data_IF_152043918673
#
_entry.id   IF_152043918673
#
_cell.length_a   1.000
_cell.length_b   1.000
_cell.length_c   1.000
_cell.angle_alpha   90.00
_cell.angle_beta   90.00
_cell.angle_gamma   90.00
#
_symmetry.space_group_name_H-M   'P 1'
#
loop_
_entity.id
_entity.type
_entity.pdbx_description
1 polymer ?
#
# COMPACT_ATOMS: atom_id res chain seq x y z
N UNK A 1 -27.15 39.24 32.53
CA UNK A 1 -26.35 38.00 32.85
C UNK A 1 -26.82 36.37 32.35
N UNK A 2 -27.60 36.37 32.37
CA UNK A 2 -28.39 34.87 32.34
C UNK A 2 -28.34 34.36 30.84
N UNK A 3 -28.36 35.28 29.79
CA UNK A 3 -28.08 34.93 28.72
C UNK A 3 -26.95 35.20 27.71
N UNK A 4 -26.29 35.71 28.32
CA UNK A 4 -24.32 35.21 28.04
C UNK A 4 -23.94 33.68 28.48
N UNK A 5 -24.56 33.50 29.66
CA UNK A 5 -24.05 32.30 30.03
C UNK A 5 -24.68 31.02 29.12
N UNK A 6 -25.78 31.10 28.76
CA UNK A 6 -26.06 29.77 28.16
C UNK A 6 -26.04 29.92 26.32
N UNK A 7 -25.49 31.16 25.79
CA UNK A 7 -24.64 31.52 24.07
C UNK A 7 -23.58 30.55 24.56
N UNK A 8 -22.53 30.88 25.61
CA UNK A 8 -21.34 30.43 26.17
C UNK A 8 -21.22 28.62 26.34
N UNK A 9 -22.47 28.50 26.63
CA UNK A 9 -22.46 26.35 27.18
C UNK A 9 -22.81 26.06 25.69
N UNK A 10 -23.84 26.46 24.90
CA UNK A 10 -23.86 26.01 23.91
C UNK A 10 -22.95 25.71 22.62
N UNK A 11 -22.13 27.01 22.74
CA UNK A 11 -20.68 26.90 21.58
C UNK A 11 -19.50 26.07 21.88
N UNK A 12 -19.38 25.72 23.46
CA UNK A 12 -18.26 24.66 24.01
C UNK A 12 -18.84 23.23 23.77
N UNK A 13 -20.24 22.89 23.98
CA UNK A 13 -20.93 21.76 23.44
C UNK A 13 -20.57 21.39 21.99
N UNK A 14 -20.65 22.70 21.27
CA UNK A 14 -20.57 21.99 19.30
C UNK A 14 -19.10 22.02 19.18
N UNK A 15 -18.08 22.67 20.10
CA UNK A 15 -17.43 22.24 19.88
C UNK A 15 -16.24 20.99 20.33
N UNK A 16 -16.93 20.11 21.31
CA UNK A 16 -16.50 18.95 22.13
C UNK A 16 -17.06 17.95 21.28
N UNK A 17 -17.21 17.91 20.00
CA UNK A 17 -17.19 16.40 18.89
C UNK A 17 -15.43 16.32 18.54
N UNK A 18 -14.87 15.21 18.88
CA UNK A 18 -13.87 14.95 18.67
C UNK A 18 -14.46 14.20 17.56
N UNK A 19 -14.43 15.08 16.20
CA UNK A 19 -13.91 14.13 14.76
C UNK A 19 -12.78 13.87 14.78
N UNK A 20 -12.58 12.96 15.79
CA UNK A 20 -11.66 11.66 15.52
C UNK A 20 -11.78 10.83 14.38
N UNK A 21 -11.31 11.62 12.75
CA UNK A 21 -11.28 10.31 11.98
C UNK A 21 -10.67 9.43 12.63
N UNK A 22 -10.55 8.08 13.26
CA UNK A 22 -10.16 7.17 13.54
C UNK A 22 -9.78 6.47 12.61
N UNK A 23 -8.25 6.48 11.80
CA UNK A 23 -8.19 5.74 11.11
C UNK A 23 -8.39 4.35 11.59
N UNK A 24 -9.14 3.49 10.63
CA UNK A 24 -9.55 2.09 10.62
C UNK A 24 -8.08 1.50 11.11
N UNK A 25 -7.99 0.66 12.63
CA UNK A 25 -6.50 -0.18 12.51
C UNK A 25 -7.51 -1.99 12.75
N UNK A 26 -7.47 -2.44 11.83
CA UNK A 26 -7.53 -3.85 12.02
C UNK A 26 -6.37 -5.01 13.31
N UNK A 27 -7.19 -5.72 14.07
CA UNK A 27 -5.92 -6.05 14.74
C UNK A 27 -5.64 -7.76 13.72
N UNK A 28 -4.55 -7.77 13.50
CA UNK A 28 -4.05 -9.08 12.26
C UNK A 28 -4.09 -10.12 13.36
N UNK A 29 -4.42 -11.34 12.26
CA UNK A 29 -4.34 -12.64 13.15
C UNK A 29 -3.33 -12.78 13.03
N UNK A 30 -3.10 -13.93 14.29
CA UNK A 30 -1.72 -14.33 15.22
C UNK A 30 -1.02 -15.30 14.02
N UNK A 31 -1.27 -15.07 12.85
CA UNK A 31 0.11 -15.08 11.76
C UNK A 31 -0.60 -16.62 11.85
N UNK A 32 -1.11 -17.67 12.48
CA UNK A 32 -1.40 -19.00 12.50
C UNK A 32 -2.69 -18.87 11.24
N UNK A 33 -2.71 -19.15 9.80
CA UNK A 33 -4.02 -19.26 9.44
C UNK A 33 -5.12 -20.45 9.70
N UNK A 34 -5.03 -21.49 10.12
CA UNK A 34 -5.81 -22.35 11.00
C UNK A 34 -6.81 -21.92 11.79
N UNK A 35 -5.90 -21.14 12.46
CA UNK A 35 -6.38 -20.45 13.89
C UNK A 35 -7.34 -19.71 13.70
N UNK A 36 -6.86 -18.78 12.51
CA UNK A 36 -7.20 -17.56 12.56
C UNK A 36 -8.51 -17.52 11.46
N UNK A 37 -8.45 -18.59 10.70
CA UNK A 37 -10.14 -18.90 10.11
C UNK A 37 -10.90 -19.76 10.92
N UNK A 38 -10.22 -20.68 11.77
CA UNK A 38 -11.91 -21.39 12.94
C UNK A 38 -11.88 -19.87 13.66
N UNK A 39 -11.20 -18.84 14.55
CA UNK A 39 -11.71 -17.78 14.99
C UNK A 39 -12.63 -17.07 14.23
N UNK A 40 -12.33 -16.61 12.64
CA UNK A 40 -12.93 -15.98 12.12
C UNK A 40 -14.51 -16.70 11.98
N UNK A 41 -14.44 -17.70 11.86
CA UNK A 41 -15.45 -18.58 11.58
C UNK A 41 -16.72 -18.66 12.97
N UNK A 42 -15.96 -18.90 13.96
CA UNK A 42 -16.61 -18.94 15.35
C UNK A 42 -17.15 -17.49 15.80
N UNK A 43 -16.65 -16.14 15.29
CA UNK A 43 -16.59 -14.51 15.63
C UNK A 43 -18.38 -14.30 14.83
N UNK A 44 -18.17 -14.81 13.61
CA UNK A 44 -18.97 -14.43 12.30
C UNK A 44 -20.64 -14.48 12.63
N UNK A 45 -21.40 -14.08 12.65
CA UNK A 45 -22.70 -13.97 12.84
C UNK A 45 -23.06 -15.08 11.62
N UNK A 46 -22.86 -14.69 10.78
CA UNK A 46 -23.16 -14.69 9.47
C UNK A 46 -21.87 -15.43 8.79
N UNK A 47 -21.58 -16.51 7.50
CA UNK A 47 -20.58 -16.16 6.66
C UNK A 47 -21.60 -17.01 5.53
N UNK A 48 -21.21 -15.92 4.30
CA UNK A 48 -22.30 -16.17 3.02
C UNK A 48 -21.52 -16.07 1.62
N UNK A 49 -22.00 -16.42 0.81
CA UNK A 49 -21.30 -15.73 -0.42
C UNK A 49 -22.28 -14.90 -1.50
N UNK A 50 -21.92 -14.12 -1.21
CA UNK A 50 -22.60 -12.91 -1.99
C UNK A 50 -22.16 -12.30 -3.67
N UNK A 51 -23.54 -11.75 -4.82
CA UNK A 51 -22.81 -10.67 -5.30
C UNK A 51 -23.33 -9.50 -5.33
N UNK A 52 -22.53 -8.38 -5.51
CA UNK A 52 -23.04 -7.36 -5.72
C UNK A 52 -23.68 -6.99 -6.86
N UNK A 53 -25.21 -6.61 -6.81
CA UNK A 53 -26.03 -6.16 -7.70
C UNK A 53 -25.88 -4.68 -8.60
N UNK A 54 -25.42 -4.43 -9.79
CA UNK A 54 -25.22 -3.10 -10.00
C UNK A 54 -26.46 -2.38 -9.38
N UNK A 55 -26.43 -0.46 -9.07
CA UNK A 55 -25.53 0.42 -9.59
C UNK A 55 -25.44 1.10 -8.17
N UNK A 56 -23.62 1.53 -7.71
CA UNK A 56 -23.11 1.85 -7.15
C UNK A 56 -23.07 3.51 -7.35
N UNK A 57 -24.39 4.35 -6.78
CA UNK A 57 -24.59 5.43 -6.99
C UNK A 57 -23.48 6.52 -5.86
N UNK A 58 -22.97 6.81 -6.51
CA UNK A 58 -22.52 8.25 -6.09
C UNK A 58 -20.67 7.93 -5.30
N UNK A 59 -19.67 8.36 -4.97
CA UNK A 59 -18.26 8.76 -4.73
C UNK A 59 -18.25 8.07 -3.29
N UNK A 60 -17.87 7.03 -2.58
CA UNK A 60 -17.28 6.65 -1.74
C UNK A 60 -18.23 6.40 -0.15
N UNK A 61 -19.41 6.27 -0.51
CA UNK A 61 -19.83 6.43 1.07
C UNK A 61 -21.51 6.73 0.12
N UNK A 62 -22.23 5.15 1.07
CA UNK A 62 -23.77 4.74 0.83
C UNK A 62 -24.20 3.47 1.19
N UNK A 63 -24.97 2.67 0.54
CA UNK A 63 -24.67 1.15 0.28
C UNK A 63 -24.72 0.43 -0.93
N UNK A 64 -24.62 -0.63 -1.06
CA UNK A 64 -24.73 -1.39 -1.93
C UNK A 64 -25.61 -2.60 -2.02
N UNK A 65 -26.40 -2.78 -2.94
CA UNK A 65 -27.50 -4.02 -2.83
C UNK A 65 -26.49 -5.02 -3.32
N UNK A 66 -26.76 -6.62 -2.38
CA UNK A 66 -26.33 -7.62 -2.66
C UNK A 66 -27.71 -8.83 -2.73
N UNK A 67 -27.12 -9.92 -3.68
CA UNK A 67 -28.07 -10.66 -3.95
C UNK A 67 -27.08 -11.81 -2.83
N UNK A 68 -27.43 -12.76 -2.05
CA UNK A 68 -27.09 -13.94 -1.34
C UNK A 68 -27.10 -15.33 -2.33
N UNK A 69 -25.70 -15.53 -2.78
CA UNK A 69 -25.37 -16.48 -3.54
C UNK A 69 -26.26 -17.98 -3.15
N UNK A 70 -25.08 -18.47 -1.58
CA UNK A 70 -24.98 -19.39 -0.94
C UNK A 70 -24.86 -18.78 0.62
N UNK A 71 -25.13 -20.11 1.31
CA UNK A 71 -25.32 -19.60 2.97
C UNK A 71 -23.80 -20.63 3.71
N UNK A 72 -23.15 -20.49 4.67
CA UNK A 72 -22.42 -20.96 4.98
C UNK A 72 -22.93 -21.31 6.58
N UNK A 73 -23.67 -20.42 7.23
CA UNK A 73 -23.23 -19.66 8.57
C UNK A 73 -24.69 -18.33 8.56
N UNK A 74 -25.73 -18.50 9.80
CA UNK A 74 -26.22 -17.54 9.97
C UNK A 74 -27.65 -17.60 9.18
N UNK A 75 -28.29 -16.47 9.86
CA UNK A 75 -29.97 -16.26 9.83
C UNK A 75 -30.22 -15.86 8.20
N UNK A 76 -29.44 -15.43 6.99
CA UNK A 76 -29.10 -15.36 6.06
C UNK A 76 -29.85 -16.45 5.00
N UNK A 77 -30.48 -15.84 4.09
CA UNK A 77 -31.15 -16.66 3.10
C UNK A 77 -30.82 -16.90 1.90
N UNK A 78 -30.95 -18.04 1.18
CA UNK A 78 -30.22 -18.18 -0.18
C UNK A 78 -31.17 -17.35 -1.30
N UNK A 79 -30.61 -16.18 -2.16
CA UNK A 79 -31.49 -15.53 -2.84
C UNK A 79 -32.30 -14.02 -2.08
N UNK A 80 -31.81 -13.90 -0.82
CA UNK A 80 -32.11 -12.75 -0.28
C UNK A 80 -31.61 -11.60 -0.86
N UNK A 81 -32.62 -10.57 -0.92
CA UNK A 81 -31.78 -9.03 -1.33
C UNK A 81 -31.96 -8.23 -0.29
N UNK A 82 -30.58 -7.76 0.33
CA UNK A 82 -30.18 -6.37 1.01
C UNK A 82 -28.95 -5.21 0.94
N UNK A 83 -29.29 -4.58 1.28
CA UNK A 83 -28.51 -3.37 1.59
C UNK A 83 -27.27 -3.71 2.43
N UNK A 84 -26.07 -3.23 2.02
CA UNK A 84 -24.98 -3.57 3.03
C UNK A 84 -24.01 -1.99 2.71
N UNK A 85 -23.36 -1.72 4.00
CA UNK A 85 -22.96 -0.20 4.14
C UNK A 85 -21.79 -0.17 3.02
N UNK A 86 -21.66 0.88 2.40
CA UNK A 86 -20.06 0.61 1.59
C UNK A 86 -19.71 2.16 1.67
N UNK A 87 -18.05 2.18 1.74
CA UNK A 87 -17.23 3.84 2.26
C UNK A 87 -15.72 3.03 1.50
N UNK A 88 -14.72 3.83 2.24
CA UNK A 88 -13.82 3.70 1.70
C UNK A 88 -12.46 4.55 2.74
N UNK A 89 -11.33 4.16 2.56
CA UNK A 89 -10.41 5.28 3.62
C UNK A 89 -10.72 5.79 4.37
N UNK A 90 -10.57 5.15 5.56
CA UNK A 90 -10.40 5.28 6.93
C UNK A 90 -12.21 5.50 8.13
N UNK A 91 -13.70 5.00 7.48
CA UNK A 91 -14.27 4.59 8.07
C UNK A 91 -14.89 3.37 8.24
N UNK A 92 -14.12 2.55 8.18
CA UNK A 92 -13.93 1.17 8.70
C UNK A 92 -15.07 0.63 7.16
N UNK A 93 -15.41 0.75 6.42
CA UNK A 93 -15.85 0.28 5.57
C UNK A 93 -15.25 -0.67 4.57
N UNK A 94 -16.44 -1.24 3.64
CA UNK A 94 -15.83 -2.31 2.59
C UNK A 94 -15.73 -1.20 1.23
N UNK A 95 -15.15 -1.32 1.01
CA UNK A 95 -15.26 -0.46 -0.73
C UNK A 95 -15.69 -2.22 -2.08
N UNK A 96 -17.08 -1.92 -1.95
CA UNK A 96 -17.42 -3.68 -2.83
C UNK A 96 -16.79 -2.74 -4.49
N UNK A 97 -16.40 -4.26 -5.12
CA UNK A 97 -16.84 -3.79 -6.88
C UNK A 97 -18.30 -4.11 -6.64
N UNK A 98 -18.29 -3.40 -8.05
CA UNK A 98 -19.60 -3.67 -8.92
C UNK A 98 -19.38 -5.22 -9.42
N UNK A 99 -20.96 -6.21 -9.32
CA UNK A 99 -21.01 -7.30 -10.20
C UNK A 99 -20.05 -8.24 -9.97
N UNK A 100 -18.94 -8.00 -8.80
CA UNK A 100 -18.47 -9.25 -8.14
C UNK A 100 -18.50 -9.40 -6.96
N UNK A 101 -18.57 -11.04 -6.91
CA UNK A 101 -18.92 -12.17 -5.69
C UNK A 101 -17.90 -12.14 -4.44
N UNK A 102 -17.97 -12.12 -3.14
CA UNK A 102 -17.82 -12.18 -2.23
C UNK A 102 -18.04 -13.11 -1.51
N UNK A 103 -16.78 -13.30 -0.74
CA UNK A 103 -17.13 -14.12 0.45
C UNK A 103 -17.00 -13.09 1.69
N UNK A 104 -18.06 -13.75 2.46
CA UNK A 104 -18.63 -12.15 3.33
C UNK A 104 -18.34 -12.87 4.64
N UNK A 105 -17.87 -12.47 5.92
CA UNK A 105 -17.62 -12.68 7.18
C UNK A 105 -18.74 -11.44 7.91
N UNK A 106 -19.66 -11.48 8.32
CA UNK A 106 -20.38 -10.43 9.16
C UNK A 106 -20.01 -10.44 10.43
N UNK A 107 -20.11 -9.34 10.96
CA UNK A 107 -20.02 -8.54 12.53
C UNK A 107 -20.64 -9.60 13.93
N UNK A 108 -20.32 -9.92 14.91
CA UNK A 108 -21.09 -11.00 15.49
C UNK A 108 -22.14 -10.79 15.88
N UNK A 109 -22.27 -9.58 15.90
CA UNK A 109 -24.15 -9.08 16.22
C UNK A 109 -24.96 -8.90 15.22
N UNK A 110 -24.82 -9.08 14.12
CA UNK A 110 -25.13 -8.65 13.47
C UNK A 110 -24.79 -9.06 11.45
N UNK A 111 -25.61 -9.89 10.63
CA UNK A 111 -25.59 -10.67 9.82
C UNK A 111 -25.46 -10.05 8.61
N UNK A 112 -26.12 -8.54 8.70
CA UNK A 112 -25.68 -7.55 7.61
C UNK A 112 -25.17 -6.82 7.74
N UNK A 113 -23.92 -6.51 8.69
CA UNK A 113 -23.18 -5.64 8.67
C UNK A 113 -22.19 -6.10 8.49
N UNK A 114 -21.04 -5.57 8.11
CA UNK A 114 -19.14 -5.88 7.47
C UNK A 114 -18.71 -4.51 7.58
N UNK A 115 -17.66 -4.95 8.45
CA UNK A 115 -16.25 -3.77 8.55
C UNK A 115 -15.28 -4.55 7.88
N UNK A 116 -14.31 -3.37 6.99
CA UNK A 116 -12.98 -3.64 6.57
C UNK A 116 -11.81 -4.59 7.17
N UNK A 117 -12.16 -4.44 8.67
CA UNK A 117 -11.69 -5.57 9.71
C UNK A 117 -12.38 -7.13 9.50
N UNK A 118 -13.77 -7.34 9.20
CA UNK A 118 -13.90 -8.66 8.95
C UNK A 118 -13.04 -9.49 7.91
N UNK A 119 -12.67 -10.46 7.93
CA UNK A 119 -12.53 -11.66 6.70
C UNK A 119 -13.05 -11.56 5.44
N UNK A 120 -14.33 -10.37 5.51
CA UNK A 120 -15.16 -10.40 3.54
C UNK A 120 -13.70 -10.28 2.81
N UNK A 121 -14.17 -10.16 1.56
CA UNK A 121 -13.28 -10.10 0.44
C UNK A 121 -14.15 -10.82 -0.68
N UNK A 122 -13.55 -10.33 -1.86
CA UNK A 122 -13.74 -10.80 -3.09
C UNK A 122 -13.33 -12.49 -3.37
N UNK A 123 -14.37 -12.93 -4.10
CA UNK A 123 -14.35 -14.37 -4.23
C UNK A 123 -14.51 -14.40 -5.61
N UNK A 124 -13.33 -15.07 -6.25
CA UNK A 124 -12.83 -15.40 -8.11
C UNK A 124 -13.75 -16.44 -8.21
N UNK A 125 -13.23 -17.59 -7.13
CA UNK A 125 -13.72 -19.33 -8.01
C UNK A 125 -13.92 -19.55 -6.35
N UNK A 126 -14.96 -21.03 -6.77
CA UNK A 126 -15.26 -21.65 -5.62
C UNK A 126 -14.69 -22.37 -5.60
N UNK A 127 -13.20 -22.96 -6.33
CA UNK A 127 -12.08 -23.82 -5.80
C UNK A 127 -11.23 -22.53 -4.96
N UNK A 128 -11.86 -21.70 -4.28
CA UNK A 128 -10.88 -20.84 -3.32
C UNK A 128 -11.12 -21.67 -1.87
N UNK A 129 -9.93 -21.76 -1.50
CA UNK A 129 -9.03 -23.17 -0.88
C UNK A 129 -10.22 -22.85 1.09
N UNK A 130 -10.10 -20.97 1.09
CA UNK A 130 -11.42 -21.06 2.24
C UNK A 130 -13.15 -21.46 2.18
N UNK A 131 -13.10 -21.46 0.94
CA UNK A 131 -14.50 -21.76 0.38
C UNK A 131 -15.19 -22.50 0.58
N UNK A 132 -13.94 -23.49 0.54
CA UNK A 132 -14.17 -25.24 0.47
C UNK A 132 -13.82 -25.97 1.48
N UNK A 133 -12.61 -24.97 2.22
CA UNK A 133 -12.65 -25.16 3.59
C UNK A 133 -14.13 -25.24 4.56
N UNK A 134 -15.21 -23.78 4.16
CA UNK A 134 -16.06 -23.93 4.92
C UNK A 134 -17.27 -24.23 4.40
N UNK A 135 -17.28 -25.02 3.63
CA UNK A 135 -18.34 -26.62 2.37
C UNK A 135 -18.13 -27.46 3.01
N UNK A 136 -16.55 -28.14 3.15
CA UNK A 136 -16.45 -29.24 3.95
C UNK A 136 -15.88 -29.73 4.53
N UNK A 137 -15.29 -28.88 6.09
CA UNK A 137 -14.93 -28.40 6.77
C UNK A 137 -13.26 -29.07 6.93
N UNK A 138 -13.07 -29.65 5.38
CA UNK A 138 -10.98 -29.69 5.54
C UNK A 138 -10.05 -28.07 4.81
N UNK A 139 -9.61 -28.24 6.51
CA UNK A 139 -8.94 -26.77 6.26
C UNK A 139 -7.31 -26.83 5.40
N UNK A 140 -7.46 -25.79 4.72
CA UNK A 140 -6.62 -25.44 3.57
C UNK A 140 -5.05 -26.08 4.17
N UNK A 141 -4.84 -26.85 3.22
CA UNK A 141 -2.78 -27.08 3.14
C UNK A 141 -2.08 -25.97 3.15
N UNK A 142 -1.18 -25.70 4.21
CA UNK A 142 -0.27 -24.90 4.23
C UNK A 142 1.08 -25.31 3.46
N UNK A 143 1.70 -24.01 2.98
CA UNK A 143 2.96 -24.58 2.58
C UNK A 143 3.37 -24.64 3.41
N UNK A 144 4.59 -25.53 3.18
CA UNK A 144 5.92 -26.14 4.03
C UNK A 144 7.06 -25.80 3.46
N UNK A 145 6.92 -25.04 1.85
CA UNK A 145 8.11 -24.57 0.85
C UNK A 145 7.90 -23.04 0.46
N UNK A 146 9.00 -22.31 0.43
CA UNK A 146 8.69 -21.17 -0.11
C UNK A 146 10.43 -21.22 -1.31
N UNK A 147 9.82 -19.91 -2.15
CA UNK A 147 10.69 -19.74 -3.19
C UNK A 147 10.50 -18.29 -2.84
N UNK A 148 11.59 -17.67 -2.66
CA UNK A 148 12.10 -16.15 -3.00
C UNK A 148 12.42 -15.24 -4.45
N UNK A 149 11.78 -14.60 -4.84
CA UNK A 149 12.28 -13.43 -5.40
C UNK A 149 13.34 -12.51 -5.06
N UNK A 150 14.59 -12.76 -5.39
CA UNK A 150 15.21 -11.75 -5.38
C UNK A 150 15.63 -10.27 -6.88
N UNK A 151 15.46 -9.76 -6.32
CA UNK A 151 15.39 -8.43 -7.49
C UNK A 151 16.85 -7.39 -7.38
N UNK A 152 17.73 -6.95 -8.18
CA UNK A 152 18.47 -5.76 -8.27
C UNK A 152 18.62 -4.85 -9.16
N UNK A 153 19.21 -3.86 -8.85
CA UNK A 153 19.44 -2.79 -10.14
C UNK A 153 19.74 -1.44 -9.58
N UNK A 154 20.57 -0.97 -10.61
CA UNK A 154 21.25 0.15 -10.07
C UNK A 154 20.40 1.30 -9.87
N UNK A 155 20.45 1.97 -8.58
CA UNK A 155 19.58 2.64 -7.77
C UNK A 155 19.44 4.02 -8.55
N UNK A 156 18.02 4.55 -8.89
CA UNK A 156 18.09 5.63 -8.92
C UNK A 156 18.21 6.90 -8.06
N UNK A 157 19.42 7.65 -7.55
CA UNK A 157 19.84 8.63 -6.57
C UNK A 157 19.77 9.75 -7.32
N UNK A 158 18.15 10.34 -6.90
CA UNK A 158 18.03 11.60 -6.96
C UNK A 158 18.59 12.36 -6.11
N UNK A 159 19.91 12.37 -5.26
CA UNK A 159 20.48 13.40 -4.88
C UNK A 159 21.72 13.69 -5.51
N UNK A 160 22.09 12.55 -6.01
CA UNK A 160 23.43 12.22 -6.78
C UNK A 160 22.76 12.92 -8.27
N UNK A 161 21.84 12.88 -8.94
CA UNK A 161 21.35 13.80 -10.04
C UNK A 161 21.52 14.71 -9.96
N UNK A 162 20.79 15.48 -9.37
CA UNK A 162 20.44 16.74 -8.76
C UNK A 162 21.77 17.39 -8.34
N UNK A 163 22.63 16.73 -7.48
CA UNK A 163 23.64 17.60 -7.33
C UNK A 163 24.34 17.55 -9.02
N UNK A 164 24.70 16.64 -9.68
CA UNK A 164 25.32 16.38 -11.00
C UNK A 164 24.86 18.11 -11.90
N UNK A 165 23.54 18.03 -11.89
CA UNK A 165 23.54 19.42 -12.21
C UNK A 165 23.83 21.13 -11.62
N UNK A 166 23.87 21.21 -10.51
CA UNK A 166 24.32 22.16 -10.10
C UNK A 166 25.38 22.01 -9.59
N UNK A 167 26.56 21.14 -10.03
CA UNK A 167 28.00 21.29 -9.45
C UNK A 167 28.95 21.67 -11.31
N UNK A 168 29.91 22.00 -11.22
CA UNK A 168 30.51 22.01 -12.62
C UNK A 168 31.69 20.94 -13.01
N UNK A 169 31.79 20.37 -14.34
CA UNK A 169 31.81 19.23 -14.71
C UNK A 169 33.57 19.43 -14.42
N UNK A 170 33.76 17.90 -13.59
CA UNK A 170 34.82 17.55 -12.87
C UNK A 170 35.25 18.11 -11.51
N UNK A 171 34.49 18.65 -10.82
CA UNK A 171 34.21 18.85 -9.03
C UNK A 171 33.37 17.95 -8.62
N UNK A 172 33.68 17.95 -7.60
CA UNK A 172 32.62 16.97 -6.40
C UNK A 172 31.15 17.94 -6.02
N UNK A 173 30.37 16.54 -6.60
CA UNK A 173 29.02 16.74 -6.58
C UNK A 173 28.38 17.57 -5.11
N UNK A 174 27.96 18.66 -5.26
CA UNK A 174 27.18 19.35 -4.09
C UNK A 174 25.78 18.28 -3.90
N UNK A 175 25.83 18.23 -2.36
CA UNK A 175 24.44 17.76 -1.57
C UNK A 175 23.70 18.28 -1.42
N UNK A 176 22.29 18.31 -1.53
CA UNK A 176 21.27 19.17 -1.04
C UNK A 176 21.21 20.01 -0.22
N UNK A 177 21.21 21.13 0.00
CA UNK A 177 20.95 22.08 0.88
C UNK A 177 20.07 22.25 1.72
N UNK A 178 19.55 22.52 3.65
CA UNK A 178 18.40 22.88 3.72
C UNK A 178 17.68 23.73 3.21
N UNK A 179 16.18 24.25 3.63
CA UNK A 179 15.41 25.07 2.41
C UNK A 179 15.98 26.79 2.74
N UNK A 180 16.50 27.22 4.17
CA UNK A 180 17.06 28.24 4.37
C UNK A 180 17.94 28.69 3.74
N UNK A 181 18.86 27.67 3.47
CA UNK A 181 20.04 27.98 2.91
C UNK A 181 20.10 28.28 1.27
N UNK A 182 19.09 26.74 0.87
CA UNK A 182 18.34 27.28 -0.57
C UNK A 182 17.97 28.55 -1.03
N UNK A 183 16.86 28.92 -0.30
CA UNK A 183 16.65 30.23 -0.39
C UNK A 183 17.73 31.57 -0.85
N UNK A 184 18.44 31.56 0.24
CA UNK A 184 19.56 32.57 0.41
C UNK A 184 20.94 32.32 -1.05
N UNK A 185 20.50 31.22 -1.32
CA UNK A 185 21.67 30.80 -3.00
C UNK A 185 20.67 31.34 -3.64
N UNK A 186 19.17 31.06 -3.46
CA UNK A 186 18.59 31.60 -4.94
C UNK A 186 18.19 32.99 -4.99
N UNK A 187 18.36 33.53 -3.54
CA UNK A 187 18.54 35.05 -3.77
C UNK A 187 19.39 35.83 -4.16
N UNK A 188 20.91 35.00 -3.96
CA UNK A 188 21.94 35.62 -4.75
C UNK A 188 22.34 34.34 -6.28
N UNK A 189 20.94 33.81 -6.82
CA UNK A 189 21.64 33.81 -8.23
C UNK A 189 22.12 32.58 -8.28
N UNK A 190 23.01 31.88 -6.93
CA UNK A 190 23.87 30.89 -6.91
C UNK A 190 23.37 29.24 -7.34
N UNK A 191 23.94 28.57 -7.84
CA UNK A 191 23.47 27.26 -8.08
C UNK A 191 23.19 26.47 -6.66
N UNK A 192 21.80 25.52 -6.39
CA UNK A 192 21.29 24.94 -5.14
C UNK A 192 20.61 23.97 -5.54
N UNK A 193 20.77 22.83 -4.44
CA UNK A 193 19.42 22.16 -4.50
C UNK A 193 18.84 21.93 -3.18
N UNK A 194 17.45 21.52 -3.50
CA UNK A 194 17.11 21.53 -1.69
C UNK A 194 15.74 20.49 -2.09
N UNK A 195 15.22 19.66 -1.03
CA UNK A 195 13.73 19.23 -1.05
C UNK A 195 12.28 20.13 -1.00
N UNK A 196 11.37 19.85 -2.02
CA UNK A 196 9.90 20.74 -1.79
C UNK A 196 9.13 19.99 -1.24
N UNK A 197 8.73 20.36 -0.09
CA UNK A 197 7.47 19.61 0.88
C UNK A 197 6.08 19.78 -0.04
N UNK A 198 6.10 21.36 -0.40
CA UNK A 198 5.10 21.95 -1.07
C UNK A 198 4.82 20.48 -2.41
N UNK A 199 5.85 20.27 -3.38
CA UNK A 199 5.46 19.72 -4.21
C UNK A 199 5.39 18.13 -3.86
N UNK A 200 5.86 17.36 -2.95
CA UNK A 200 6.24 16.24 -2.60
C UNK A 200 4.60 15.75 -2.72
N UNK A 201 4.07 14.20 -2.14
CA UNK A 201 3.16 13.46 -1.82
C UNK A 201 3.32 12.22 -1.18
N UNK A 202 2.95 11.51 -0.79
CA UNK A 202 2.68 10.31 -0.02
C UNK A 202 3.57 9.39 -1.47
N UNK A 203 3.00 9.69 -2.75
CA UNK A 203 3.42 8.82 -4.29
C UNK A 203 4.51 9.77 -4.82
N UNK A 204 5.23 10.61 -4.86
CA UNK A 204 5.90 11.69 -5.53
C UNK A 204 7.01 12.60 -3.89
N UNK A 205 8.36 11.98 -4.12
CA UNK A 205 9.02 13.47 -3.75
C UNK A 205 9.77 13.86 -4.91
N UNK A 206 9.79 15.16 -4.62
CA UNK A 206 10.52 15.92 -5.28
C UNK A 206 11.18 16.64 -4.89
N UNK A 207 12.67 17.54 -5.59
CA UNK A 207 13.56 18.48 -5.18
C UNK A 207 13.61 19.57 -6.44
N UNK A 208 14.29 20.11 -5.92
CA UNK A 208 14.10 22.03 -7.20
C UNK A 208 15.50 22.05 -6.59
N UNK A 209 16.00 23.23 -7.71
CA UNK A 209 17.24 23.66 -7.97
C UNK A 209 17.43 24.95 -9.10
N UNK A 210 18.78 24.94 -8.86
CA UNK A 210 18.99 26.13 -9.80
C UNK A 210 20.20 25.22 -10.24
N UNK A 211 20.16 25.06 -11.80
CA UNK A 211 21.72 24.54 -12.45
C UNK A 211 23.02 25.17 -12.50
N UNK A 212 24.05 24.60 -12.46
CA UNK A 212 25.34 25.86 -12.24
C UNK A 212 25.32 26.43 -13.48
N UNK A 213 24.66 25.78 -15.09
CA UNK A 213 24.02 26.84 -15.87
C UNK A 213 23.30 28.01 -15.60
N UNK A 214 22.49 28.08 -14.48
CA UNK A 214 21.29 29.12 -14.33
C UNK A 214 19.93 28.79 -14.56
N UNK A 215 19.89 27.45 -15.27
CA UNK A 215 18.46 27.02 -15.32
C UNK A 215 17.83 26.37 -13.81
N UNK A 216 16.32 27.01 -14.17
CA UNK A 216 15.57 26.54 -12.63
C UNK A 216 15.11 25.09 -13.58
N UNK A 217 15.33 24.38 -11.88
CA UNK A 217 14.65 22.52 -12.39
C UNK A 217 13.97 22.04 -10.98
N UNK A 218 13.21 21.11 -11.49
CA UNK A 218 12.78 20.06 -10.36
C UNK A 218 12.94 18.51 -11.13
N UNK A 219 13.11 17.61 -10.33
CA UNK A 219 13.28 16.29 -10.06
C UNK A 219 11.81 15.97 -9.07
N UNK A 220 11.83 14.80 -9.99
CA UNK A 220 10.46 14.05 -9.44
C UNK A 220 10.95 12.40 -9.42
N UNK A 221 10.90 11.82 -8.35
CA UNK A 221 11.31 11.01 -7.87
C UNK A 221 9.73 9.99 -7.91
N UNK A 222 9.22 8.89 -8.46
CA UNK A 222 7.94 8.22 -7.83
C UNK A 222 8.51 6.36 -8.33
N UNK A 223 8.28 6.35 -7.21
CA UNK A 223 7.70 6.55 -6.01
C UNK A 223 8.14 7.14 -5.03
N UNK A 224 7.44 7.94 -4.34
CA UNK A 224 8.11 9.16 -3.24
C UNK A 224 9.29 8.52 -2.27
N UNK A 225 9.00 6.63 -2.12
CA UNK A 225 9.93 5.99 -0.93
C UNK A 225 10.36 5.11 -1.92
N UNK A 226 11.56 4.61 -1.57
CA UNK A 226 12.71 3.59 -1.43
C UNK A 226 11.48 2.16 -2.20
N UNK A 227 11.54 1.97 -3.43
CA UNK A 227 10.96 1.17 -4.32
C UNK A 227 11.99 -0.26 -4.19
N UNK A 228 13.12 -0.01 -3.67
CA UNK A 228 14.79 -0.72 -3.56
C UNK A 228 14.16 -2.16 -3.72
N UNK A 229 13.57 -2.81 -3.36
CA UNK A 229 13.12 -4.45 -3.32
C UNK A 229 12.15 -4.46 -4.88
N UNK A 230 11.66 -3.85 -5.14
CA UNK A 230 11.11 -4.29 -6.79
C UNK A 230 11.64 -3.43 -7.86
N UNK A 231 12.95 -2.83 -7.74
CA UNK A 231 13.57 -2.12 -8.69
C UNK A 231 12.48 -1.15 -9.88
N UNK A 232 11.80 -0.02 -9.15
CA UNK A 232 10.00 0.14 -10.05
C UNK A 232 10.37 2.19 -9.65
N UNK A 233 11.77 2.61 -9.41
CA UNK A 233 11.76 4.17 -9.35
C UNK A 233 12.28 4.43 -10.06
N UNK A 234 11.73 5.82 -10.65
CA UNK A 234 11.85 6.33 -11.93
C UNK A 234 12.12 8.28 -11.45
N UNK A 235 12.92 8.59 -11.78
CA UNK A 235 13.41 10.22 -11.34
C UNK A 235 13.24 10.81 -13.02
N UNK A 236 12.13 11.57 -13.20
CA UNK A 236 12.06 12.75 -13.91
C UNK A 236 13.02 13.86 -14.25
N UNK A 237 13.46 14.81 -14.87
CA UNK A 237 13.74 15.91 -14.64
C UNK A 237 12.87 17.07 -15.53
N UNK A 238 12.58 18.07 -15.18
CA UNK A 238 11.78 18.99 -15.99
C UNK A 238 12.63 20.49 -15.39
N UNK A 239 12.85 21.21 -16.58
CA UNK A 239 12.84 22.64 -16.51
C UNK A 239 11.96 23.10 -16.21
N UNK A 240 12.14 24.25 -15.41
CA UNK A 240 11.52 25.37 -14.91
C UNK A 240 11.27 26.76 -15.69
N UNK A 241 10.70 27.44 -15.74
CA UNK A 241 10.68 29.15 -16.32
C UNK A 241 11.38 29.91 -15.20
N UNK A 242 10.76 29.28 -14.23
CA UNK A 242 11.61 29.90 -12.56
C UNK A 242 11.11 29.50 -11.66
N UNK A 243 11.71 29.38 -10.64
CA UNK A 243 11.16 29.19 -9.27
C UNK A 243 10.21 30.38 -8.65
N UNK A 244 9.35 29.81 -8.12
CA UNK A 244 8.74 30.70 -6.81
C UNK A 244 8.99 30.18 -5.35
N UNK A 245 9.37 30.97 -4.33
CA UNK A 245 8.88 30.81 -2.71
C UNK A 245 8.32 31.70 -2.29
N UNK A 246 7.29 30.59 -1.37
CA UNK A 246 6.09 30.91 -0.43
C UNK A 246 6.64 30.84 1.04
N UNK A 247 5.97 31.44 1.66
CA UNK A 247 6.25 31.59 3.34
C UNK A 247 5.03 31.35 3.78
N UNK A 248 4.06 30.72 4.28
CA UNK A 248 3.08 30.68 4.46
C UNK A 248 2.64 31.41 6.01
N UNK A 249 3.99 31.57 6.77
CA UNK A 249 3.75 31.81 8.04
C UNK A 249 6.06 32.10 8.03
N UNK A 250 5.97 33.11 9.13
CA UNK A 250 7.05 33.60 9.22
C UNK A 250 8.18 32.16 9.71
N UNK A 251 7.73 31.37 10.69
CA UNK A 251 8.32 30.53 11.33
C UNK A 251 9.19 29.19 10.23
N UNK A 252 7.92 29.14 9.35
CA UNK A 252 8.10 28.03 8.23
C UNK A 252 9.04 28.13 7.82
N UNK A 253 9.38 26.31 6.94
CA UNK A 253 10.68 26.35 6.51
C UNK A 253 10.07 26.93 4.80
N UNK A 254 10.83 27.78 3.98
CA UNK A 254 10.51 28.33 2.53
C UNK A 254 9.96 26.86 1.38
N UNK A 255 8.97 26.78 0.89
CA UNK A 255 8.14 26.25 0.43
C UNK A 255 8.54 26.34 -1.18
N UNK A 256 9.30 25.59 -2.21
CA UNK A 256 9.58 25.87 -4.06
C UNK A 256 8.57 25.31 -4.21
N UNK A 257 8.42 26.15 -5.28
CA UNK A 257 7.82 25.74 -6.32
C UNK A 257 8.18 26.11 -8.00
N UNK A 258 7.69 24.86 -8.66
CA UNK A 258 8.90 25.23 -10.35
C UNK A 258 7.07 26.16 -10.89
N UNK A 259 7.52 27.08 -11.44
CA UNK A 259 6.49 27.57 -12.45
C UNK A 259 6.71 27.56 -14.21
N UNK A 260 5.20 27.04 -14.78
CA UNK A 260 5.56 26.72 -15.81
C UNK A 260 6.51 25.53 -16.30
N UNK A 261 6.44 24.42 -15.57
CA UNK A 261 7.39 23.45 -16.09
C UNK A 261 7.40 23.01 -17.36
N UNK A 262 8.18 22.61 -18.30
CA UNK A 262 8.16 21.99 -19.09
C UNK A 262 8.33 20.14 -19.25
N UNK A 263 7.78 19.68 -20.07
CA UNK A 263 7.86 17.98 -20.46
C UNK A 263 9.31 17.68 -19.79
N UNK A 264 8.19 16.52 -18.45
CA UNK A 264 9.47 15.32 -18.23
C UNK A 264 10.21 15.01 -19.07
N UNK A 265 11.56 14.90 -18.86
CA UNK A 265 12.73 14.12 -19.45
C UNK A 265 12.74 13.13 -18.14
N UNK A 266 13.11 11.72 -18.80
CA UNK A 266 13.46 10.71 -17.95
C UNK A 266 14.85 10.65 -17.38
N UNK A 267 15.24 11.06 -16.92
CA UNK A 267 16.89 10.77 -15.81
C UNK A 267 16.91 9.46 -15.25
N UNK A 268 16.21 8.81 -14.55
CA UNK A 268 17.00 7.60 -14.34
C UNK A 268 15.16 6.66 -14.43
N UNK A 269 15.82 5.45 -14.98
CA UNK A 269 14.51 4.18 -14.38
C UNK A 269 15.61 2.90 -14.17
N UNK A 270 14.81 2.55 -12.83
CA UNK A 270 15.41 1.42 -12.55
C UNK A 270 14.94 -0.35 -13.08
N UNK A 271 13.42 0.11 -13.70
CA UNK A 271 13.30 -1.09 -14.59
C UNK A 271 14.44 -1.51 -15.55
N UNK A 272 15.07 -0.46 -15.80
CA UNK A 272 16.25 -0.83 -17.52
C UNK A 272 17.20 -1.53 -16.97
N UNK A 273 18.07 -1.40 -15.61
CA UNK A 273 18.87 -1.97 -15.03
C UNK A 273 18.04 -3.20 -14.43
N UNK A 274 17.16 -3.70 -13.95
CA UNK A 274 16.23 -4.18 -13.13
C UNK A 274 16.75 -6.17 -13.88
N UNK A 275 17.33 -6.77 -12.52
CA UNK A 275 17.37 -8.57 -13.11
C UNK A 275 16.85 -8.66 -11.60
N UNK A 276 15.91 -9.83 -12.03
CA UNK A 276 15.29 -10.79 -10.97
C UNK A 276 15.56 -12.36 -10.99
N UNK A 277 15.83 -12.91 -9.83
CA UNK A 277 16.18 -14.11 -9.82
C UNK A 277 15.26 -14.81 -8.36
N UNK A 278 15.12 -16.20 -9.14
CA UNK A 278 14.19 -17.12 -8.04
C UNK A 278 15.90 -17.68 -7.22
N UNK A 279 15.35 -17.39 -5.81
CA UNK A 279 16.25 -17.94 -5.35
C UNK A 279 15.83 -19.90 -4.74
N UNK A 280 16.73 -20.44 -4.75
CA UNK A 280 16.75 -22.46 -4.32
C UNK A 280 15.42 -22.08 -2.90
N UNK A 281 14.53 -23.09 -3.38
CA UNK A 281 13.39 -23.70 -2.49
C UNK A 281 14.34 -23.69 -1.17
N UNK A 282 13.28 -22.73 0.05
CA UNK A 282 13.70 -22.89 1.82
C UNK A 282 12.42 -23.49 2.16
N UNK A 283 12.70 -24.21 3.48
CA UNK A 283 11.60 -24.54 4.44
C UNK A 283 11.10 -23.43 5.15
N UNK A 284 9.70 -23.39 5.24
CA UNK A 284 8.86 -22.18 5.68
C UNK A 284 8.77 -22.44 7.16
N UNK A 285 9.24 -21.41 7.69
CA UNK A 285 8.90 -21.77 9.28
C UNK A 285 7.11 -20.74 9.20
N UNK A 286 6.75 -21.22 10.35
CA UNK A 286 5.26 -20.47 10.71
C UNK A 286 4.69 -19.37 10.99
N UNK A 287 6.04 -19.04 11.92
CA UNK A 287 6.14 -17.52 11.94
C UNK A 287 6.57 -16.55 11.28
N UNK A 288 7.05 -17.18 10.17
CA UNK A 288 7.64 -16.01 9.28
C UNK A 288 6.14 -14.82 8.24
N UNK A 289 5.16 -15.99 8.51
CA UNK A 289 4.31 -15.34 7.30
C UNK A 289 2.80 -14.81 8.45
N UNK A 290 2.23 -13.52 8.15
CA UNK A 290 1.07 -12.83 8.06
C UNK A 290 -0.37 -13.64 7.14
N UNK A 291 -0.52 -14.20 7.09
CA UNK A 291 -1.99 -14.46 6.36
C UNK A 291 -2.81 -13.54 5.86
N UNK A 292 -3.56 -13.07 5.00
CA UNK A 292 -4.17 -12.12 4.59
C UNK A 292 -5.75 -13.29 4.03
N UNK A 293 -5.18 -14.12 3.20
CA UNK A 293 -6.31 -14.87 2.83
C UNK A 293 -5.61 -16.47 3.27
N UNK A 294 -6.62 -17.51 2.65
CA UNK A 294 -5.85 -18.86 2.25
C UNK A 294 -5.23 -19.07 1.32
N UNK A 295 -4.95 -17.94 0.42
CA UNK A 295 -3.92 -18.22 -1.23
C UNK A 295 -3.06 -16.57 -1.24
N UNK A 296 -3.23 -16.52 0.10
CA UNK A 296 -2.26 -14.73 -0.17
C UNK A 296 -1.60 -14.56 1.88
N UNK A 297 -0.25 -14.42 1.66
CA UNK A 297 0.62 -13.80 2.54
C UNK A 297 1.35 -13.08 2.81
N UNK A 298 1.92 -12.15 3.59
CA UNK A 298 3.07 -11.33 3.85
C UNK A 298 3.91 -11.87 4.60
N UNK A 299 4.66 -12.24 4.26
CA UNK A 299 5.87 -12.69 4.83
C UNK A 299 7.28 -11.92 5.36
N UNK A 300 7.89 -12.08 6.63
CA UNK A 300 9.15 -11.73 6.75
C UNK A 300 10.47 -12.43 7.33
N UNK A 301 11.01 -12.95 6.16
CA UNK A 301 12.72 -13.99 6.56
C UNK A 301 13.54 -12.94 7.25
N UNK A 302 13.18 -13.44 8.43
CA UNK A 302 14.76 -12.76 9.50
C UNK A 302 15.60 -14.10 10.00
N UNK A 303 16.40 -13.78 8.86
CA UNK A 303 17.94 -14.88 8.99
C UNK A 303 18.23 -15.62 7.69
N UNK A 304 19.16 -16.70 7.81
CA UNK A 304 19.66 -16.96 6.74
C UNK A 304 18.11 -17.90 6.00
N UNK A 305 18.14 -18.61 4.88
CA UNK A 305 17.51 -19.29 4.12
C UNK A 305 17.67 -21.02 4.82
N UNK A 306 16.66 -21.71 5.23
CA UNK A 306 17.10 -23.20 5.32
C UNK A 306 17.00 -24.10 3.92
N UNK A 307 17.07 -25.02 4.00
CA UNK A 307 17.52 -25.39 2.35
C UNK A 307 16.12 -26.37 2.66
N UNK A 308 15.50 -26.79 1.75
CA UNK A 308 14.34 -27.34 1.51
C UNK A 308 14.99 -28.93 0.97
N UNK A 309 14.84 -29.99 1.59
CA UNK A 309 15.09 -31.48 1.06
C UNK A 309 15.17 -31.64 0.21
N UNK A 310 15.93 -32.16 -0.47
CA UNK A 310 15.76 -33.35 -2.04
C UNK A 310 15.03 -33.83 -1.35
N UNK A 311 14.22 -34.47 -2.40
CA UNK A 311 13.16 -35.33 -2.57
C UNK A 311 12.00 -35.45 -1.80
N UNK A 312 11.63 -34.59 -0.97
CA UNK A 312 10.46 -33.80 -0.08
C UNK A 312 9.48 -33.32 -1.33
N UNK A 313 8.09 -33.58 -1.36
CA UNK A 313 7.01 -32.86 -2.06
C UNK A 313 7.28 -30.91 -1.84
N UNK A 314 7.19 -30.47 -2.77
CA UNK A 314 6.99 -29.24 -2.93
C UNK A 314 5.40 -28.45 -3.12
N UNK A 315 4.63 -28.87 -3.24
CA UNK A 315 3.33 -28.51 -3.57
C UNK A 315 2.60 -28.78 -1.67
N UNK A 316 1.86 -27.79 -1.35
CA UNK A 316 1.49 -26.36 -1.98
C UNK A 316 3.13 -25.91 -1.57
N UNK A 317 3.42 -24.62 -2.83
CA UNK A 317 4.51 -24.29 -2.97
C UNK A 317 4.10 -22.43 -2.44
N UNK A 318 4.77 -21.79 -1.36
CA UNK A 318 4.55 -20.33 -1.27
C UNK A 318 5.80 -19.68 -2.10
N UNK A 319 5.32 -18.72 -3.40
CA UNK A 319 6.22 -17.60 -4.04
C UNK A 319 5.98 -16.61 -3.51
N UNK A 320 7.27 -15.96 -3.58
CA UNK A 320 7.06 -14.93 -2.27
C UNK A 320 7.88 -13.80 -3.79
N UNK A 321 7.29 -12.34 -3.97
CA UNK A 321 7.71 -11.26 -4.41
C UNK A 321 7.92 -10.13 -3.08
N UNK A 322 9.31 -9.63 -3.54
CA UNK A 322 9.63 -8.29 -2.56
C UNK A 322 8.56 -7.52 -2.39
N UNK A 323 7.90 -6.57 -1.40
CA UNK A 323 7.26 -5.74 -1.59
C UNK A 323 8.17 -4.00 -1.65
N UNK A 324 7.85 -3.07 -2.39
CA UNK A 324 8.04 -2.00 -2.20
C UNK A 324 8.21 -1.25 -0.47
N UNK A 325 9.76 -0.71 -0.25
CA UNK A 325 9.97 -0.74 0.81
C UNK A 325 10.94 -0.95 1.63
N UNK A 326 11.44 -0.15 2.56
CA UNK A 326 13.05 -0.37 3.03
C UNK A 326 13.41 -1.67 4.00
N UNK A 327 12.00 -2.49 3.70
CA UNK A 327 12.05 -3.67 5.32
C UNK A 327 11.83 -4.94 3.86
N UNK A 328 12.91 -5.97 4.32
CA UNK A 328 12.90 -7.25 3.61
C UNK A 328 10.99 -8.14 3.61
N UNK A 329 9.72 -7.26 3.46
CA UNK A 329 8.54 -7.71 3.40
C UNK A 329 8.44 -9.00 1.85
N UNK A 330 7.17 -9.67 1.75
CA UNK A 330 7.32 -10.63 0.46
C UNK A 330 5.76 -10.27 0.77
N UNK A 331 5.39 -10.10 -0.36
CA UNK A 331 3.70 -10.43 -0.84
C UNK A 331 4.06 -11.98 -1.53
N UNK A 332 3.79 -13.00 -0.83
CA UNK A 332 3.74 -14.17 -1.27
C UNK A 332 1.89 -15.01 -1.34
N UNK A 333 2.21 -15.73 -2.63
CA UNK A 333 0.72 -16.22 -3.21
C UNK A 333 1.08 -18.02 -3.16
N UNK A 334 0.25 -19.11 -2.87
CA UNK A 334 0.09 -19.76 -2.60
C UNK A 334 0.04 -20.50 -3.98
N UNK A 335 0.69 -21.19 -4.75
CA UNK A 335 0.84 -22.14 -6.09
C UNK A 335 0.75 -23.29 -5.76
N UNK A 336 -0.15 -24.13 -6.78
CA UNK A 336 -0.15 -25.50 -6.56
C UNK A 336 0.49 -26.15 -7.64
N UNK A 337 0.92 -25.71 -8.24
CA UNK A 337 2.21 -26.12 -9.36
C UNK A 337 3.44 -25.76 -8.80
N UNK A 338 4.44 -26.73 -9.21
CA UNK A 338 5.93 -26.64 -10.17
C UNK A 338 6.70 -25.39 -9.77
N UNK A 339 7.56 -24.88 -9.17
CA UNK A 339 8.40 -23.47 -8.90
C UNK A 339 8.68 -23.14 -9.79
N UNK A 340 8.39 -22.01 -10.27
CA UNK A 340 8.76 -20.83 -11.54
C UNK A 340 9.97 -21.13 -11.77
N UNK A 341 10.14 -21.26 -13.52
CA UNK A 341 11.39 -21.45 -13.70
C UNK A 341 12.17 -20.59 -13.83
N UNK A 342 13.28 -20.98 -13.90
CA UNK A 342 14.91 -19.73 -13.95
C UNK A 342 14.86 -19.41 -15.16
N UNK A 343 14.24 -18.31 -15.09
CA UNK A 343 14.69 -17.03 -16.44
C UNK A 343 16.16 -17.35 -16.99
N UNK A 344 16.60 -18.00 -18.19
CA UNK A 344 17.62 -18.23 -19.00
C UNK A 344 18.31 -16.74 -19.48
#
# INVERSE_FOLDING_TARGET
>A
MRILFIILTAAITLCLWPTTAQACVCVAGGGNLHTDLKVARERASAIYRARVVPAPRGPYLGTVDVEVLEVIKGPVVTGEKFNLPQGGGGDCRVRFRGEAEYLIYAEPKDARLIWHCSRSRPMTSLDDAEWVWLTTGKLPSLPAVVQRESVSCEPCDMERIGGSLITPPGKALIPPHEERKALALMKARRPFLTHSSAASTGQRLVMVGRSWEGKSFELIQTPAHAAEARCTQQVHLRWCKQLTVSKPYPDESPRFQCVEPETPELACDEAQSRQSKWEPLETLAADQCHWRTSSYARCTFNGPPVPHPEGVPTSPLLVCRPEAGRHPRYACSVQAASPPSQPE
#
